data_IF_357232920212
#
_entry.id   IF_357232920212
#
_cell.length_a   1.000
_cell.length_b   1.000
_cell.length_c   1.000
_cell.angle_alpha   90.00
_cell.angle_beta   90.00
_cell.angle_gamma   90.00
#
_symmetry.space_group_name_H-M   'P 1'
#
loop_
_entity.id
_entity.type
_entity.pdbx_description
1 polymer ?
#
# COMPACT_ATOMS: atom_id res chain seq x y z
N UNK A 1 -13.12 3.58 9.61
CA UNK A 1 -12.25 3.61 9.16
C UNK A 1 -11.39 4.01 10.54
N UNK A 2 -10.74 2.80 11.25
CA UNK A 2 -10.13 3.58 12.37
C UNK A 2 -7.70 3.64 12.44
N UNK A 3 -7.65 4.88 11.92
CA UNK A 3 -6.64 5.23 11.44
C UNK A 3 -5.40 5.06 12.29
N UNK A 4 -6.10 4.79 13.76
CA UNK A 4 -4.49 4.96 14.31
C UNK A 4 -4.29 3.35 14.50
N UNK A 5 -5.00 2.94 14.06
CA UNK A 5 -4.57 0.99 14.25
C UNK A 5 -3.91 0.73 12.70
N UNK A 6 -3.80 1.40 11.48
CA UNK A 6 -3.18 1.53 10.84
C UNK A 6 -1.47 1.27 10.96
N UNK A 7 -0.56 0.42 10.22
CA UNK A 7 0.91 0.91 10.45
C UNK A 7 1.39 -0.03 9.58
N UNK A 8 2.28 1.01 8.99
CA UNK A 8 3.67 0.29 8.27
C UNK A 8 4.34 1.11 8.62
N UNK A 9 5.94 0.33 8.49
CA UNK A 9 7.32 0.78 8.42
C UNK A 9 8.12 -0.04 7.14
N UNK A 10 8.58 1.15 6.61
CA UNK A 10 9.62 0.57 5.53
C UNK A 10 10.93 -0.15 5.52
N UNK A 11 10.79 -0.96 6.76
CA UNK A 11 11.83 -1.58 7.30
C UNK A 11 11.28 -2.80 7.76
N UNK A 12 12.81 -4.06 8.43
CA UNK A 12 12.02 -5.00 9.32
C UNK A 12 10.82 -5.97 8.92
N UNK A 13 10.20 -6.59 9.91
CA UNK A 13 8.65 -7.47 9.29
C UNK A 13 8.01 -6.71 8.44
N UNK A 14 7.96 -4.91 8.31
CA UNK A 14 6.80 -4.84 7.84
C UNK A 14 7.41 -4.77 5.75
N UNK A 15 8.47 -4.42 5.96
CA UNK A 15 9.47 -4.46 4.29
C UNK A 15 10.47 -5.44 4.38
N UNK A 16 10.40 -6.18 3.22
CA UNK A 16 11.92 -7.22 2.97
C UNK A 16 11.76 -7.75 2.24
N UNK A 17 13.10 -7.84 2.08
CA UNK A 17 12.98 -9.34 0.87
C UNK A 17 13.12 -10.15 1.59
N UNK A 18 12.13 -10.81 0.75
CA UNK A 18 11.88 -12.56 1.15
C UNK A 18 12.50 -13.82 -0.20
N UNK A 19 13.11 -13.05 -1.26
CA UNK A 19 14.15 -13.53 -1.94
C UNK A 19 14.81 -12.45 -2.84
N UNK A 20 16.34 -12.74 -3.93
CA UNK A 20 16.73 -11.53 -4.44
C UNK A 20 16.04 -10.45 -5.06
N UNK A 21 14.81 -11.06 -5.61
CA UNK A 21 13.91 -10.48 -6.77
C UNK A 21 12.75 -10.20 -5.95
N UNK A 22 11.88 -10.68 -4.72
CA UNK A 22 11.19 -10.16 -4.17
C UNK A 22 10.47 -9.46 -2.78
N UNK A 23 10.30 -8.42 -2.64
CA UNK A 23 10.32 -7.57 -1.79
C UNK A 23 8.60 -8.04 -1.17
N UNK A 24 8.83 -8.23 -0.06
CA UNK A 24 7.09 -8.21 0.39
C UNK A 24 6.76 -7.19 1.16
N UNK A 25 5.29 -6.97 1.11
CA UNK A 25 5.39 -5.69 2.08
C UNK A 25 4.30 -5.72 2.99
N UNK A 26 4.68 -5.69 4.21
CA UNK A 26 3.48 -5.98 5.19
C UNK A 26 2.65 -4.29 6.02
N UNK A 27 0.89 -4.47 5.88
CA UNK A 27 0.76 -3.28 7.06
C UNK A 27 -0.43 -3.98 7.52
N UNK A 28 -0.41 -3.52 8.99
CA UNK A 28 -1.71 -3.88 9.97
C UNK A 28 -2.67 -2.99 10.17
N UNK A 29 -3.95 -3.05 10.10
CA UNK A 29 -4.85 -2.61 10.39
C UNK A 29 -5.76 -2.95 11.63
N UNK A 30 -6.75 -2.35 12.18
CA UNK A 30 -7.84 -3.08 13.73
C UNK A 30 -8.44 -3.99 12.61
N UNK A 31 -8.75 -5.26 13.39
CA UNK A 31 -9.47 -6.28 12.80
C UNK A 31 -11.17 -6.02 12.48
N UNK A 32 -11.27 -6.51 11.50
CA UNK A 32 -12.44 -5.94 10.34
C UNK A 32 -12.94 -4.70 9.85
N UNK A 33 -11.68 -3.95 10.22
CA UNK A 33 -12.56 -1.96 10.08
C UNK A 33 -11.82 -2.34 8.69
N UNK A 34 -11.16 -2.77 7.85
CA UNK A 34 -10.06 -2.74 6.18
C UNK A 34 -11.41 -3.79 5.62
N UNK A 35 -11.64 -3.36 4.61
CA UNK A 35 -12.25 -3.98 3.24
C UNK A 35 -11.48 -5.06 2.70
N UNK A 36 -10.51 -3.90 2.06
CA UNK A 36 -9.49 -4.02 0.84
C UNK A 36 -8.17 -3.36 1.07
N UNK A 37 -7.38 -3.64 0.61
CA UNK A 37 -6.12 -3.08 0.74
C UNK A 37 -5.61 -3.11 -0.78
N UNK A 38 -4.90 -1.94 -1.50
CA UNK A 38 -4.33 -2.14 -2.95
C UNK A 38 -2.50 -1.34 -2.30
N UNK A 39 -1.72 -1.92 -3.25
CA UNK A 39 -0.25 -1.49 -3.00
C UNK A 39 -0.40 -0.79 -4.13
N UNK A 40 -0.15 0.66 -4.31
CA UNK A 40 0.20 2.01 -5.46
C UNK A 40 2.20 1.94 -5.44
N UNK A 41 2.58 1.27 -6.72
CA UNK A 41 3.83 0.87 -6.46
C UNK A 41 4.29 1.32 -7.97
N UNK A 42 5.79 2.22 -7.96
CA UNK A 42 6.39 2.23 -9.22
C UNK A 42 7.51 2.70 -9.01
N UNK A 43 8.79 2.26 -9.70
CA UNK A 43 10.27 3.22 -9.79
C UNK A 43 10.26 4.41 -9.66
N UNK A 44 11.25 5.25 -8.62
CA UNK A 44 10.84 6.74 -8.15
C UNK A 44 11.44 7.39 -9.16
N UNK A 45 12.30 6.73 -10.43
CA UNK A 45 12.75 7.72 -11.28
C UNK A 45 12.08 7.40 -12.59
N UNK A 46 11.06 6.73 -12.52
CA UNK A 46 9.97 6.32 -13.76
C UNK A 46 8.81 7.52 -13.95
N UNK A 47 9.53 8.83 -14.09
CA UNK A 47 8.44 10.15 -14.82
C UNK A 47 8.68 9.84 -16.22
N UNK A 48 7.20 10.28 -16.66
CA UNK A 48 6.87 10.95 -18.23
C UNK A 48 6.12 11.83 -18.05
N UNK A 49 6.42 12.85 -18.93
CA UNK A 49 5.68 14.27 -19.07
C UNK A 49 5.31 14.80 -17.38
N UNK A 50 5.61 14.91 -16.69
CA UNK A 50 5.81 15.96 -15.33
C UNK A 50 4.92 14.58 -14.58
N UNK A 51 4.82 13.57 -14.85
CA UNK A 51 3.89 12.39 -13.87
C UNK A 51 4.66 11.40 -13.99
N UNK A 52 4.32 10.97 -12.07
CA UNK A 52 5.11 9.68 -11.72
C UNK A 52 4.81 8.33 -12.42
N UNK A 53 5.41 7.34 -12.92
CA UNK A 53 4.37 6.05 -13.55
C UNK A 53 4.69 5.14 -12.94
N UNK A 54 3.28 4.87 -11.95
CA UNK A 54 3.15 3.87 -11.26
C UNK A 54 2.85 2.37 -12.15
N UNK A 55 3.12 1.43 -11.66
CA UNK A 55 3.12 -0.28 -12.17
C UNK A 55 1.81 -0.49 -11.82
N UNK A 56 0.79 -1.70 -12.59
CA UNK A 56 -0.12 -2.06 -11.97
C UNK A 56 -0.77 -1.87 -10.42
N UNK A 57 -1.93 -1.71 -9.85
CA UNK A 57 -1.72 -1.46 -8.20
C UNK A 57 -1.56 -2.99 -7.94
N UNK A 58 -1.29 -3.30 -6.69
CA UNK A 58 -1.11 -5.17 -6.24
C UNK A 58 -2.08 -5.10 -5.35
N UNK A 59 -2.96 -5.98 -5.23
CA UNK A 59 -4.04 -5.84 -4.06
C UNK A 59 -3.22 -6.95 -2.82
N UNK A 60 -3.38 -6.58 -1.51
CA UNK A 60 -2.60 -7.41 -0.75
C UNK A 60 -3.83 -8.71 -0.32
N UNK A 61 -2.75 -9.27 -0.10
CA UNK A 61 -3.75 -10.24 1.00
C UNK A 61 -4.48 -10.22 2.71
N UNK A 62 -5.05 -10.44 2.51
CA UNK A 62 -5.57 -10.73 4.07
C UNK A 62 -4.52 -12.35 5.07
N UNK A 63 -3.71 -12.09 5.78
CA UNK A 63 -2.87 -13.32 6.53
C UNK A 63 -2.84 -13.29 7.49
N UNK A 64 -2.26 -13.03 8.64
CA UNK A 64 -2.36 -12.89 10.34
C UNK A 64 -3.37 -12.12 10.83
N UNK A 65 -4.01 -12.50 12.00
CA UNK A 65 -5.17 -12.23 12.73
C UNK A 65 -4.36 -12.16 13.99
N UNK A 66 -4.54 -10.81 15.33
CA UNK A 66 -4.34 -11.06 16.29
C UNK A 66 -5.90 -10.69 16.79
N UNK A 67 -5.75 -10.70 18.28
CA UNK A 67 -7.29 -10.46 19.26
C UNK A 67 -7.66 -8.69 18.68
N UNK A 68 -6.64 -8.10 17.62
CA UNK A 68 -7.26 -6.16 17.81
C UNK A 68 -6.97 -6.19 16.55
N UNK A 69 -5.82 -6.84 15.94
CA UNK A 69 -5.29 -6.12 14.72
C UNK A 69 -5.77 -7.39 13.17
N UNK A 70 -5.55 -6.89 12.17
CA UNK A 70 -5.90 -7.76 10.79
C UNK A 70 -3.84 -7.16 9.76
N UNK A 71 -3.47 -8.43 9.70
CA UNK A 71 -1.89 -8.07 8.93
C UNK A 71 -2.69 -8.54 7.25
N UNK A 72 -2.06 -7.54 6.62
CA UNK A 72 -2.01 -7.95 4.95
C UNK A 72 -0.59 -8.01 4.20
N UNK A 73 -0.39 -8.62 3.23
CA UNK A 73 0.77 -8.67 2.76
C UNK A 73 0.59 -8.86 1.44
N UNK A 74 1.50 -8.32 0.41
CA UNK A 74 1.58 -8.34 -1.01
C UNK A 74 3.23 -8.39 -0.76
N UNK A 75 3.41 -9.12 -2.41
CA UNK A 75 4.70 -9.43 -2.79
C UNK A 75 5.20 -8.19 -4.01
N UNK A 76 6.07 -7.67 -3.95
CA UNK A 76 6.01 -6.88 -5.51
C UNK A 76 7.70 -7.25 -5.90
N UNK A 77 7.84 -6.90 -6.79
CA UNK A 77 9.33 -7.21 -8.02
C UNK A 77 9.99 -5.12 -8.20
N UNK A 78 11.10 -5.73 -7.87
CA UNK A 78 11.40 -3.97 -8.45
C UNK A 78 12.37 -4.26 -9.49
N UNK A 79 12.54 -3.97 -10.64
CA UNK A 79 13.68 -4.83 -11.94
C UNK A 79 14.46 -3.98 -11.86
N UNK A 80 14.26 -2.74 -11.25
CA UNK A 80 15.95 -1.83 -10.70
C UNK A 80 15.89 -1.62 -9.47
N UNK A 81 15.92 -2.66 -8.52
CA UNK A 81 16.15 -3.12 -7.00
C UNK A 81 16.07 -1.37 -6.30
N UNK A 82 14.77 -0.78 -7.21
CA UNK A 82 14.20 0.82 -6.18
C UNK A 82 12.74 0.24 -6.49
N UNK A 83 11.87 1.22 -5.60
CA UNK A 83 10.76 1.01 -5.51
C UNK A 83 10.30 2.04 -4.41
N UNK A 84 9.32 2.85 -5.14
CA UNK A 84 8.00 3.77 -4.07
C UNK A 84 6.82 3.52 -3.99
N UNK A 85 6.36 3.69 -3.01
CA UNK A 85 5.01 2.98 -2.82
C UNK A 85 4.58 3.43 -1.74
N UNK A 86 2.78 3.22 -1.77
CA UNK A 86 1.96 4.14 -0.68
C UNK A 86 0.73 2.78 -0.79
N UNK A 87 -0.32 2.92 0.25
CA UNK A 87 -1.39 1.82 0.04
C UNK A 87 -3.03 2.70 -0.03
N UNK A 88 -3.14 2.43 -0.78
CA UNK A 88 -5.48 2.69 -0.98
C UNK A 88 -5.75 1.42 -0.02
N UNK A 89 -6.40 1.97 0.85
CA UNK A 89 -7.32 1.18 1.86
C UNK A 89 -8.36 1.86 1.89
N UNK A 90 -9.34 0.58 1.73
CA UNK A 90 -11.13 0.80 1.20
C UNK A 90 -11.52 0.47 2.70
N UNK A 91 -12.47 0.85 3.46
CA UNK A 91 -13.06 0.48 4.82
C UNK A 91 -14.55 -0.23 4.18
N UNK A 92 -14.96 -0.97 5.49
CA UNK A 92 -16.17 -1.70 4.37
C UNK A 92 -17.43 -1.34 4.33
N UNK A 93 -17.28 0.78 4.50
CA UNK A 93 -18.77 1.11 3.95
C UNK A 93 -18.38 1.82 2.90
N UNK A 94 -16.96 1.47 2.23
CA UNK A 94 -16.52 2.15 1.03
C UNK A 94 -15.44 3.23 1.12
N UNK A 95 -15.23 4.00 2.55
CA UNK A 95 -14.64 4.73 1.84
C UNK A 95 -13.14 4.80 1.88
N UNK A 96 -12.62 5.03 0.72
CA UNK A 96 -11.02 4.97 0.86
C UNK A 96 -10.39 6.56 1.28
N UNK A 97 -8.92 6.27 1.33
CA UNK A 97 -7.81 6.93 1.48
C UNK A 97 -6.24 6.35 1.12
N UNK A 98 -5.62 6.93 1.26
CA UNK A 98 -4.55 6.87 0.57
C UNK A 98 -3.56 7.15 2.12
N UNK A 99 -2.77 5.90 2.41
CA UNK A 99 -1.32 6.16 3.27
C UNK A 99 0.01 6.13 2.20
N UNK A 100 0.54 6.88 2.70
CA UNK A 100 2.52 7.10 2.32
C UNK A 100 3.08 7.19 3.51
N UNK A 101 4.11 7.87 3.50
CA UNK A 101 5.13 8.31 4.35
C UNK A 101 4.78 9.54 5.19
N UNK A 102 4.30 10.17 4.03
CA UNK A 102 3.62 11.57 5.18
C UNK A 102 2.37 11.06 5.80
N UNK A 103 2.05 10.30 5.83
CA UNK A 103 0.24 9.91 6.91
C UNK A 103 -0.82 9.38 5.76
N UNK A 104 -2.22 9.74 5.69
CA UNK A 104 -3.22 9.88 5.00
C UNK A 104 -3.70 10.74 4.16
N UNK A 105 -4.11 10.58 3.52
CA UNK A 105 -4.77 11.46 1.98
C UNK A 105 -5.76 10.97 1.86
N UNK A 106 -7.08 12.12 1.08
CA UNK A 106 -7.81 11.74 0.77
C UNK A 106 -7.48 11.27 -1.05
N UNK A 107 -8.04 10.45 -1.28
CA UNK A 107 -8.47 10.24 -2.66
C UNK A 107 -9.08 11.05 -3.21
N UNK A 108 -8.33 11.79 -4.49
CA UNK A 108 -9.40 12.83 -4.82
C UNK A 108 -9.87 12.16 -6.13
N UNK A 109 -11.03 12.18 -6.40
CA UNK A 109 -11.83 11.39 -7.65
C UNK A 109 -10.96 12.36 -9.03
N UNK A 110 -9.87 11.91 -9.72
CA UNK A 110 -9.50 12.48 -10.92
C UNK A 110 -11.03 13.26 -12.04
N UNK A 111 -11.83 13.75 -11.80
CA UNK A 111 -12.52 14.22 -13.05
C UNK A 111 -11.94 14.48 -14.17
N UNK A 112 -12.30 13.33 -15.32
CA UNK A 112 -11.31 13.54 -16.76
C UNK A 112 -11.23 15.32 -16.85
N UNK A 113 -10.01 15.71 -17.02
CA UNK A 113 -9.28 16.56 -17.52
C UNK A 113 -9.16 16.43 -18.72
N UNK A 114 -10.16 15.70 -19.97
CA UNK A 114 -10.00 15.94 -21.02
C UNK A 114 -10.18 17.98 -22.06
#
# INVERSE_FOLDING_TARGET
MNKAAIYHRPESEYAYLYTADELRLRIRTAKNDIQSISVVAGDPYNWQNGTWQKSANVVMKKTLVTETHQYWQASLTAPFNRLNYGFILTDSLGDSIFYGDQGFETLTSSSNDD
#
